data_IF_546371238366
#
_entry.id   IF_546371238366
#
_cell.length_a   1.000
_cell.length_b   1.000
_cell.length_c   1.000
_cell.angle_alpha   90.00
_cell.angle_beta   90.00
_cell.angle_gamma   90.00
#
_symmetry.space_group_name_H-M   'P 1'
#
loop_
_entity.id
_entity.type
_entity.pdbx_description
1 polymer ?
#
# COMPACT_ATOMS: atom_id res chain seq x y z
N UNK A 1 3.10 6.56 34.59
CA UNK A 1 3.14 7.76 33.77
C UNK A 1 2.66 7.40 32.34
N UNK A 2 2.06 8.55 31.91
CA UNK A 2 1.26 8.68 30.46
C UNK A 2 1.99 7.67 28.85
N UNK A 3 1.67 6.24 28.79
CA UNK A 3 2.01 6.45 27.88
C UNK A 3 1.68 7.39 26.26
N UNK A 4 3.11 7.57 25.96
CA UNK A 4 2.87 8.95 24.30
C UNK A 4 2.52 8.10 23.27
N UNK A 5 0.82 8.51 22.77
CA UNK A 5 0.24 7.83 21.93
C UNK A 5 0.97 8.24 20.71
N UNK A 6 1.34 7.15 20.02
CA UNK A 6 2.21 7.42 18.66
C UNK A 6 1.46 7.92 17.95
N UNK A 7 1.50 9.50 17.00
CA UNK A 7 1.14 10.45 16.52
C UNK A 7 1.40 9.73 14.77
N UNK A 8 0.34 8.91 14.34
CA UNK A 8 0.38 8.95 12.68
C UNK A 8 0.93 10.18 11.85
N UNK A 9 2.26 10.27 11.65
CA UNK A 9 2.85 11.21 10.74
C UNK A 9 2.89 10.51 9.61
N UNK A 10 2.46 10.63 8.38
CA UNK A 10 2.29 9.92 7.22
C UNK A 10 3.12 11.28 6.05
N UNK A 11 4.17 10.61 5.83
CA UNK A 11 5.15 11.66 4.79
C UNK A 11 4.15 11.96 3.68
N UNK A 12 4.00 13.22 3.87
CA UNK A 12 3.66 13.79 2.11
C UNK A 12 3.33 13.20 0.78
N UNK A 13 2.13 12.86 0.09
CA UNK A 13 2.73 12.75 -0.93
C UNK A 13 3.24 13.63 -2.25
N UNK A 14 4.62 13.90 -2.32
CA UNK A 14 5.12 14.80 -3.35
C UNK A 14 4.82 14.47 -4.54
N UNK A 15 3.88 15.01 -5.10
CA UNK A 15 3.52 14.81 -6.52
C UNK A 15 4.56 15.39 -7.66
N UNK A 16 5.68 15.42 -7.67
CA UNK A 16 6.10 16.23 -8.93
C UNK A 16 6.88 14.76 -9.91
N UNK A 17 6.47 14.88 -10.93
CA UNK A 17 6.97 14.25 -12.38
C UNK A 17 8.53 14.21 -12.25
N UNK A 18 9.56 13.04 -12.11
CA UNK A 18 10.77 12.94 -12.06
C UNK A 18 11.13 11.25 -11.66
N UNK A 19 11.27 10.66 -12.26
CA UNK A 19 11.93 9.43 -11.43
C UNK A 19 13.67 9.44 -10.67
N UNK A 20 13.75 9.26 -9.45
CA UNK A 20 13.44 9.58 -8.09
C UNK A 20 14.18 10.05 -7.53
N UNK A 21 14.07 11.52 -6.94
CA UNK A 21 14.73 12.14 -6.05
C UNK A 21 15.10 11.71 -4.66
N UNK A 22 14.22 10.53 -4.38
CA UNK A 22 14.45 9.99 -3.46
C UNK A 22 15.59 8.78 -3.91
N UNK A 23 15.78 8.33 -4.58
CA UNK A 23 16.94 7.44 -5.22
C UNK A 23 18.30 8.26 -5.04
N UNK A 24 18.39 9.44 -5.76
CA UNK A 24 19.44 10.53 -5.41
C UNK A 24 19.94 11.34 -4.14
N UNK A 25 18.77 11.64 -3.45
CA UNK A 25 18.91 12.54 -2.33
C UNK A 25 18.81 11.79 -1.16
N UNK A 26 17.69 10.54 -0.99
CA UNK A 26 18.09 9.95 0.00
C UNK A 26 17.53 10.57 1.16
N UNK A 27 16.56 11.38 0.72
CA UNK A 27 15.77 12.18 1.57
C UNK A 27 14.98 11.37 3.07
N UNK A 28 14.24 9.93 3.04
CA UNK A 28 13.08 9.32 3.81
C UNK A 28 14.69 8.70 4.33
N UNK A 29 16.13 8.33 4.07
CA UNK A 29 16.78 7.91 4.72
C UNK A 29 17.72 8.85 5.62
N UNK A 30 17.79 9.53 5.25
CA UNK A 30 18.23 11.08 6.34
C UNK A 30 17.42 11.21 6.93
N UNK A 31 15.84 10.79 7.10
CA UNK A 31 15.02 11.42 8.01
C UNK A 31 14.81 9.87 9.18
N UNK A 32 14.97 8.87 8.63
CA UNK A 32 15.34 7.52 9.13
C UNK A 32 16.38 7.42 9.84
N UNK A 33 17.54 7.95 9.94
CA UNK A 33 18.50 8.65 10.85
C UNK A 33 18.44 9.64 12.06
N UNK A 34 17.79 10.21 11.47
CA UNK A 34 17.57 11.31 12.79
C UNK A 34 16.80 11.02 13.62
N UNK A 35 15.25 10.36 13.14
CA UNK A 35 14.29 9.82 13.85
C UNK A 35 14.95 8.57 14.91
N UNK A 36 16.03 7.77 14.51
CA UNK A 36 16.58 6.48 14.86
C UNK A 36 17.54 6.87 16.45
N UNK A 37 17.88 8.50 16.24
CA UNK A 37 18.47 9.26 17.60
C UNK A 37 17.70 8.82 18.83
N UNK A 38 16.72 9.22 18.40
CA UNK A 38 15.46 8.95 19.63
C UNK A 38 14.59 7.62 19.48
N UNK A 39 15.05 7.29 18.97
CA UNK A 39 14.35 5.59 19.11
C UNK A 39 12.86 5.84 18.49
N UNK A 40 12.16 6.57 17.92
CA UNK A 40 10.84 7.41 17.78
C UNK A 40 10.40 6.12 16.70
N UNK A 41 8.91 5.75 17.05
CA UNK A 41 8.06 4.54 16.29
C UNK A 41 8.22 5.61 14.89
N UNK A 42 8.65 4.27 13.86
CA UNK A 42 8.40 4.66 12.45
C UNK A 42 7.75 3.81 11.61
N UNK A 43 5.93 4.59 11.14
CA UNK A 43 5.50 3.94 10.09
C UNK A 43 5.88 3.91 8.35
N UNK A 44 6.01 3.20 7.35
CA UNK A 44 6.27 3.93 6.09
C UNK A 44 5.35 3.09 5.72
N UNK A 45 4.72 3.63 4.79
CA UNK A 45 3.53 3.28 3.96
C UNK A 45 4.14 3.79 1.86
N UNK A 46 4.38 2.78 1.73
CA UNK A 46 5.15 3.35 -0.20
C UNK A 46 4.28 2.32 -1.05
N UNK A 47 4.75 3.01 -2.59
CA UNK A 47 4.04 2.13 -3.34
C UNK A 47 5.89 2.12 -4.21
N UNK A 48 6.56 2.20 -3.86
CA UNK A 48 8.26 1.82 -4.01
C UNK A 48 8.62 1.06 -3.45
N UNK A 49 9.22 -0.50 -4.14
CA UNK A 49 10.29 -0.85 -3.74
C UNK A 49 11.58 -0.80 -3.04
N UNK A 50 12.09 0.95 -3.34
CA UNK A 50 13.44 1.53 -3.00
C UNK A 50 13.31 1.29 -1.46
N UNK A 51 12.57 1.34 -0.51
CA UNK A 51 12.49 0.72 1.10
C UNK A 51 13.38 -0.30 1.15
N UNK A 52 13.63 -0.87 0.57
CA UNK A 52 14.47 -2.19 0.63
C UNK A 52 15.79 -1.29 0.67
N UNK A 53 16.26 -0.86 0.43
CA UNK A 53 17.51 -0.45 0.87
C UNK A 53 17.93 0.31 2.25
N UNK A 54 16.97 0.62 2.65
CA UNK A 54 17.10 1.03 4.25
C UNK A 54 16.32 -0.23 5.24
N UNK A 55 16.20 -0.94 5.11
CA UNK A 55 16.04 -2.28 5.98
C UNK A 55 17.00 -2.41 6.75
N UNK A 56 18.36 -1.87 6.84
CA UNK A 56 19.41 -1.74 7.85
C UNK A 56 19.39 -0.81 8.87
N UNK A 57 18.51 0.02 8.80
CA UNK A 57 17.67 1.44 9.64
C UNK A 57 17.06 0.71 9.82
N UNK A 58 15.44 0.51 9.56
CA UNK A 58 14.53 0.20 9.82
C UNK A 58 14.84 -0.95 11.23
N UNK A 59 15.90 -1.92 10.71
CA UNK A 59 15.72 -2.76 11.77
C UNK A 59 16.48 -2.43 13.58
N UNK A 60 16.61 -1.37 13.49
CA UNK A 60 17.04 -1.11 14.96
C UNK A 60 16.51 0.16 15.10
N UNK A 61 14.99 0.69 15.07
CA UNK A 61 13.90 0.82 15.86
C UNK A 61 13.42 -0.28 16.41
N UNK A 62 13.08 0.50 17.67
CA UNK A 62 12.20 -0.60 18.81
C UNK A 62 10.65 -0.69 18.29
N UNK A 63 10.43 0.15 17.26
CA UNK A 63 9.14 -0.02 16.80
C UNK A 63 9.32 0.38 15.05
N UNK A 64 9.50 -0.50 14.32
CA UNK A 64 8.95 -0.11 12.71
C UNK A 64 8.18 -1.22 12.08
N UNK A 65 7.60 -0.40 11.10
CA UNK A 65 7.06 -1.12 10.30
C UNK A 65 7.07 -0.48 8.88
N UNK A 66 6.81 -1.70 7.91
CA UNK A 66 6.80 -1.18 6.43
C UNK A 66 5.52 -1.71 5.70
N UNK A 67 4.49 -1.04 5.05
CA UNK A 67 3.49 -1.36 4.61
C UNK A 67 3.47 -0.80 2.74
N UNK A 68 3.27 -1.74 2.22
CA UNK A 68 3.23 -1.51 0.92
C UNK A 68 2.32 -1.82 0.12
N UNK A 69 1.68 -0.18 -0.03
CA UNK A 69 0.30 -0.07 -1.04
C UNK A 69 -0.14 -0.71 -2.69
N UNK A 70 -1.18 -2.23 -2.22
CA UNK A 70 -1.33 -2.69 -3.37
C UNK A 70 -2.87 -3.40 -3.52
N UNK A 71 -3.20 -2.50 -4.42
CA UNK A 71 -4.94 -2.32 -4.41
C UNK A 71 -5.25 -2.97 -5.77
N UNK A 72 -4.27 -3.99 -6.20
CA UNK A 72 -5.52 -5.07 -7.06
C UNK A 72 -3.73 -5.53 -7.94
N UNK A 73 -4.29 -6.85 -8.21
CA UNK A 73 -2.92 -8.08 -8.97
C UNK A 73 -2.88 -7.52 -10.72
N UNK A 74 -3.71 -6.57 -10.96
CA UNK A 74 -3.71 -6.38 -12.38
C UNK A 74 -2.80 -5.01 -12.87
N UNK A 75 -0.83 -5.63 -13.54
CA UNK A 75 -0.10 -4.53 -13.46
C UNK A 75 -0.59 -3.91 -14.66
N UNK A 76 -1.64 -3.95 -15.55
CA UNK A 76 -2.18 -2.91 -16.68
C UNK A 76 -2.96 -1.78 -15.99
N UNK A 77 -3.69 -2.14 -14.76
CA UNK A 77 -4.23 -1.15 -14.11
C UNK A 77 -3.65 0.31 -13.10
N UNK A 78 -2.37 -0.70 -12.53
CA UNK A 78 -1.42 -0.57 -12.05
C UNK A 78 -0.67 0.60 -12.92
N UNK A 79 -0.11 -0.22 -14.33
CA UNK A 79 0.25 1.23 -15.40
C UNK A 79 -0.17 2.39 -15.72
N UNK A 80 -1.88 2.33 -15.69
CA UNK A 80 -2.51 3.29 -15.99
C UNK A 80 -3.29 4.28 -14.86
N UNK A 81 -3.05 3.67 -14.15
CA UNK A 81 -3.63 4.03 -12.21
C UNK A 81 -2.36 5.27 -11.27
N UNK A 82 -1.26 4.45 -11.46
CA UNK A 82 -0.41 4.21 -10.77
C UNK A 82 1.27 4.06 -11.55
N UNK A 83 1.14 5.25 -12.77
CA UNK A 83 2.44 4.90 -13.62
C UNK A 83 3.93 4.80 -13.13
N UNK A 84 4.61 5.67 -11.99
CA UNK A 84 5.10 5.91 -11.18
C UNK A 84 5.67 4.89 -10.19
N UNK A 85 4.65 4.43 -9.87
CA UNK A 85 4.75 3.20 -8.68
C UNK A 85 6.17 1.81 -9.27
N UNK A 86 6.66 1.47 -8.43
CA UNK A 86 6.77 0.02 -8.80
C UNK A 86 5.81 -0.88 -9.12
N UNK A 87 6.47 -2.14 -9.76
CA UNK A 87 5.46 -3.47 -10.38
C UNK A 87 4.99 -3.50 -9.36
N UNK A 88 3.43 -4.57 -9.49
CA UNK A 88 2.89 -4.97 -8.29
C UNK A 88 3.64 -6.30 -7.90
N UNK A 89 4.64 -6.94 -9.00
CA UNK A 89 5.91 -8.10 -8.18
C UNK A 89 6.90 -7.76 -7.60
N UNK A 90 7.47 -6.29 -7.77
CA UNK A 90 8.15 -5.40 -7.38
C UNK A 90 7.76 -5.46 -5.55
N UNK A 91 6.82 -5.14 -5.69
CA UNK A 91 6.22 -4.43 -4.37
C UNK A 91 6.28 -5.70 -3.19
N UNK A 92 5.82 -6.77 -4.11
CA UNK A 92 5.40 -7.96 -3.23
C UNK A 92 6.88 -8.50 -2.93
N UNK A 93 7.55 -8.80 -3.76
CA UNK A 93 9.22 -9.04 -3.33
C UNK A 93 9.69 -7.96 -2.49
N UNK A 94 9.69 -6.82 -2.74
CA UNK A 94 10.00 -5.97 -1.47
C UNK A 94 9.37 -5.72 0.12
N UNK A 95 8.04 -6.48 0.19
CA UNK A 95 7.08 -6.90 1.28
C UNK A 95 7.84 -7.90 1.90
N UNK A 96 8.31 -8.87 1.30
CA UNK A 96 9.10 -10.48 1.37
C UNK A 96 10.56 -10.54 1.66
N UNK A 97 11.12 -9.03 1.32
CA UNK A 97 12.45 -9.26 1.87
C UNK A 97 12.43 -8.17 3.08
N UNK A 98 11.35 -7.45 3.33
CA UNK A 98 11.09 -6.46 4.76
C UNK A 98 11.01 -7.98 5.59
N UNK A 99 9.97 -8.69 5.02
CA UNK A 99 9.18 -9.96 6.36
C UNK A 99 11.18 -10.72 6.80
N UNK A 100 11.38 -11.03 5.99
CA UNK A 100 12.69 -11.59 5.69
C UNK A 100 13.76 -11.49 6.59
N UNK A 101 13.90 -10.17 6.28
CA UNK A 101 14.48 -9.07 7.21
C UNK A 101 13.93 -9.48 8.63
N UNK A 102 13.24 -9.51 9.09
CA UNK A 102 12.52 -9.41 10.76
C UNK A 102 11.61 -8.20 11.02
N UNK A 103 11.07 -7.28 9.66
CA UNK A 103 10.45 -6.15 10.31
C UNK A 103 9.00 -6.49 9.89
N UNK A 104 8.35 -6.06 10.93
CA UNK A 104 6.80 -5.64 11.18
C UNK A 104 6.40 -4.81 9.27
N UNK A 105 5.51 -6.31 8.75
CA UNK A 105 5.24 -5.80 7.61
C UNK A 105 3.48 -5.90 7.44
N UNK A 106 2.67 -5.16 6.47
CA UNK A 106 1.69 -4.52 6.38
C UNK A 106 1.33 -4.76 4.44
N UNK A 107 -0.21 -4.25 4.53
CA UNK A 107 -0.39 -4.22 3.06
C UNK A 107 -1.68 -3.28 2.90
N UNK A 108 -1.21 -2.17 2.34
CA UNK A 108 -2.62 -1.27 2.20
C UNK A 108 -3.33 -1.37 0.72
N UNK A 109 -4.41 -2.15 1.25
CA UNK A 109 -5.18 -2.52 0.00
C UNK A 109 -5.66 -1.50 -0.41
N UNK A 110 -5.53 -0.62 -0.81
CA UNK A 110 -6.18 0.52 -1.21
C UNK A 110 -5.77 1.98 -2.41
N UNK A 111 -6.23 2.48 -3.25
CA UNK A 111 -7.84 2.22 -3.03
C UNK A 111 -8.33 0.91 -3.49
N UNK A 112 -9.29 0.22 -2.75
CA UNK A 112 -10.06 -1.04 -3.52
C UNK A 112 -10.83 -0.31 -5.05
N UNK A 113 -10.06 -0.86 -6.07
CA UNK A 113 -10.72 -0.53 -7.32
C UNK A 113 -12.02 -0.79 -7.72
N UNK A 114 -13.06 -0.59 -8.23
CA UNK A 114 -14.73 -1.15 -9.20
C UNK A 114 -14.02 -2.11 -9.78
N UNK A 115 -13.05 -2.07 -10.53
CA UNK A 115 -12.25 -3.56 -11.15
C UNK A 115 -11.92 -4.73 -10.34
N UNK A 116 -11.71 -4.65 -9.13
CA UNK A 116 -11.37 -5.97 -8.16
C UNK A 116 -12.68 -6.73 -8.30
N UNK A 117 -12.51 -8.05 -8.28
CA UNK A 117 -13.58 -9.11 -8.25
C UNK A 117 -13.51 -9.29 -6.94
N UNK A 118 -14.65 -9.97 -5.90
CA UNK A 118 -14.98 -10.74 -5.15
C UNK A 118 -14.15 -12.08 -4.74
N UNK A 119 -14.03 -12.51 -5.95
CA UNK A 119 -13.22 -14.25 -6.20
C UNK A 119 -12.06 -13.81 -6.39
N UNK A 120 -11.37 -12.65 -6.85
CA UNK A 120 -9.49 -12.65 -7.08
C UNK A 120 -9.54 -12.24 -5.13
N UNK A 121 -10.20 -12.34 -3.87
CA UNK A 121 -9.57 -11.62 -2.74
C UNK A 121 -8.92 -12.82 -2.08
N UNK A 122 -9.46 -14.53 -2.03
CA UNK A 122 -9.19 -15.38 -1.46
C UNK A 122 -7.13 -15.35 -1.95
N UNK A 123 -7.10 -15.14 -3.20
CA UNK A 123 -5.83 -15.10 -3.80
C UNK A 123 -4.98 -14.02 -3.78
N UNK A 124 -5.49 -13.17 -4.01
CA UNK A 124 -4.82 -11.62 -2.92
C UNK A 124 -4.72 -12.03 -1.87
N UNK A 125 -4.98 -12.48 -0.90
CA UNK A 125 -4.71 -12.78 0.43
C UNK A 125 -3.57 -14.22 0.69
N UNK A 126 -3.59 -14.95 -0.10
CA UNK A 126 -2.73 -15.96 -0.15
C UNK A 126 -1.53 -15.18 -0.63
N UNK A 127 -1.25 -14.67 -1.71
CA UNK A 127 -0.52 -13.83 -2.03
C UNK A 127 0.65 -13.20 -1.21
N UNK A 128 -0.49 -12.70 -0.64
CA UNK A 128 0.19 -11.58 0.94
C UNK A 128 0.63 -12.06 1.68
N UNK A 129 0.04 -13.00 2.00
CA UNK A 129 0.78 -13.73 3.41
C UNK A 129 1.43 -14.21 2.89
N UNK A 130 1.78 -15.46 1.87
CA UNK A 130 3.01 -15.62 1.76
C UNK A 130 4.39 -14.94 1.74
N UNK A 131 4.11 -13.74 1.40
CA UNK A 131 5.23 -12.82 1.12
C UNK A 131 5.11 -11.85 2.55
N UNK A 132 4.84 -12.13 3.25
CA UNK A 132 4.78 -11.87 4.77
C UNK A 132 4.35 -11.13 5.23
N UNK A 133 3.27 -10.82 4.83
CA UNK A 133 1.89 -9.67 5.25
C UNK A 133 1.24 -9.98 6.66
N UNK A 134 1.52 -9.40 7.56
CA UNK A 134 1.09 -9.72 9.06
C UNK A 134 -0.14 -8.92 9.25
N UNK A 135 -1.02 -7.68 8.59
CA UNK A 135 -1.60 -6.34 8.68
C UNK A 135 -2.23 -6.54 7.22
N UNK A 136 -3.73 -6.30 6.89
CA UNK A 136 -3.61 -5.46 5.58
C UNK A 136 -5.17 -4.79 5.78
N UNK A 137 -4.36 -3.56 5.21
CA UNK A 137 -5.52 -2.10 5.65
C UNK A 137 -6.27 -1.80 4.34
N UNK A 138 -7.56 -2.04 4.32
CA UNK A 138 -8.24 -1.93 3.38
C UNK A 138 -9.16 -0.12 3.22
N UNK A 139 -9.08 0.42 2.02
CA UNK A 139 -9.67 1.83 2.14
C UNK A 139 -10.17 1.72 0.57
N UNK A 140 -11.62 2.82 0.58
CA UNK A 140 -12.18 2.47 -0.17
C UNK A 140 -11.98 3.55 -1.68
N UNK A 141 -12.19 3.46 -2.58
CA UNK A 141 -12.32 4.73 -3.58
C UNK A 141 -13.10 5.71 -3.38
N UNK A 142 -12.16 7.02 -2.81
CA UNK A 142 -13.36 8.27 -2.90
C UNK A 142 -12.81 8.90 -3.94
N UNK A 143 -13.62 9.08 -5.30
CA UNK A 143 -13.25 10.07 -6.48
C UNK A 143 -14.48 11.59 -6.08
N UNK A 144 -13.22 12.19 -5.63
CA UNK A 144 -13.64 13.92 -5.06
C UNK A 144 -13.37 14.16 -6.97
N UNK A 145 -14.14 15.38 -7.14
CA UNK A 145 -13.77 16.21 -7.90
C UNK A 145 -11.97 16.60 -8.50
N UNK A 146 -11.93 16.59 -9.31
CA UNK A 146 -10.23 16.02 -9.66
C UNK A 146 -9.46 14.97 -9.74
N UNK A 147 -9.95 14.21 -8.72
CA UNK A 147 -9.41 12.46 -8.98
C UNK A 147 -10.47 11.63 -10.20
N UNK A 148 -11.95 11.84 -9.96
CA UNK A 148 -12.27 11.59 -11.11
C UNK A 148 -11.69 11.87 -12.74
N UNK A 149 -11.35 12.96 -12.80
CA UNK A 149 -11.27 13.38 -14.25
C UNK A 149 -9.48 12.91 -14.53
N UNK A 150 -8.93 12.51 -13.23
CA UNK A 150 -7.13 11.75 -13.93
C UNK A 150 -7.66 10.86 -14.11
N UNK A 151 -8.38 9.88 -13.09
CA UNK A 151 -8.98 8.72 -13.31
C UNK A 151 -9.25 8.38 -14.72
N UNK A 152 -10.13 8.88 -15.07
CA UNK A 152 -10.95 8.69 -16.45
C UNK A 152 -9.70 9.27 -17.88
N UNK A 153 -8.97 10.39 -17.89
CA UNK A 153 -8.22 10.37 -18.70
C UNK A 153 -6.80 9.01 -18.66
N UNK A 154 -6.70 8.09 -17.49
CA UNK A 154 -6.10 7.42 -17.83
C UNK A 154 -6.25 6.51 -18.40
N UNK A 155 -7.59 6.19 -18.06
CA UNK A 155 -8.18 4.82 -18.70
C UNK A 155 -9.22 4.82 -19.80
N UNK A 156 -9.22 6.51 -20.05
CA UNK A 156 -9.68 6.83 -21.55
C UNK A 156 -9.78 5.39 -22.59
N UNK A 157 -8.73 4.70 -22.62
CA UNK A 157 -8.54 4.21 -23.59
C UNK A 157 -9.07 2.63 -23.61
N UNK A 158 -9.15 2.13 -22.18
CA UNK A 158 -10.10 1.00 -21.70
C UNK A 158 -11.27 0.85 -22.01
N UNK A 159 -12.10 0.41 -22.36
CA UNK A 159 -13.86 0.91 -22.43
C UNK A 159 -14.72 0.40 -21.01
N UNK A 160 -13.48 -0.71 -20.85
CA UNK A 160 -14.46 -2.03 -19.62
C UNK A 160 -13.90 -1.43 -18.40
N UNK A 161 -12.58 -0.31 -18.37
CA UNK A 161 -12.43 0.02 -16.75
C UNK A 161 -13.13 1.38 -17.19
N UNK A 162 -13.62 2.06 -18.31
CA UNK A 162 -14.22 3.28 -17.92
C UNK A 162 -16.21 2.96 -16.94
N UNK A 163 -16.27 2.04 -18.29
CA UNK A 163 -17.62 0.99 -17.55
C UNK A 163 -17.79 0.64 -15.89
N UNK A 164 -16.88 -0.15 -15.17
CA UNK A 164 -16.93 -0.27 -14.09
C UNK A 164 -16.33 0.92 -13.27
N UNK A 165 -15.62 1.78 -13.86
CA UNK A 165 -15.64 3.13 -12.68
C UNK A 165 -16.66 4.11 -12.75
N UNK A 166 -17.80 3.41 -13.76
CA UNK A 166 -19.11 4.71 -13.45
C UNK A 166 -20.45 3.85 -13.18
N UNK A 167 -20.50 2.43 -13.24
CA UNK A 167 -21.34 1.44 -12.29
C UNK A 167 -21.48 1.89 -11.05
N UNK A 168 -22.90 1.98 -10.32
CA UNK A 168 -23.13 2.62 -9.06
C UNK A 168 -23.18 0.63 -8.49
N UNK A 169 -22.04 0.32 -8.22
CA UNK A 169 -21.99 -0.71 -7.31
C UNK A 169 -21.67 -0.59 -5.82
N UNK A 170 -22.21 -1.11 -4.61
CA UNK A 170 -21.53 -1.13 -3.11
C UNK A 170 -20.49 -1.91 -3.59
N UNK A 171 -19.29 -2.19 -4.63
CA UNK A 171 -18.92 -3.09 -5.02
C UNK A 171 -17.61 -3.12 -3.40
N UNK A 172 -17.31 -2.08 -2.85
CA UNK A 172 -16.67 -1.92 -1.50
C UNK A 172 -17.26 -2.94 -0.42
N UNK A 173 -18.54 -2.48 0.08
CA UNK A 173 -19.25 -3.70 0.94
C UNK A 173 -18.60 -4.89 0.37
N UNK A 174 -19.41 -5.77 -0.83
CA UNK A 174 -18.38 -7.06 -0.39
C UNK A 174 -16.80 -7.35 -0.16
N UNK A 175 -16.42 -6.49 -1.31
CA UNK A 175 -14.79 -6.45 -1.38
C UNK A 175 -14.26 -6.78 0.20
N UNK A 176 -14.64 -5.81 1.20
CA UNK A 176 -14.82 -5.45 2.54
C UNK A 176 -14.92 -6.62 3.22
N UNK A 177 -15.67 -7.29 3.56
CA UNK A 177 -16.67 -8.23 3.70
C UNK A 177 -16.08 -9.48 3.80
N UNK A 178 -15.61 -9.87 1.97
CA UNK A 178 -14.69 -10.92 1.80
C UNK A 178 -13.16 -10.94 2.60
N UNK A 179 -12.88 -9.76 2.42
CA UNK A 179 -11.37 -9.62 3.22
C UNK A 179 -11.87 -10.05 4.57
N UNK A 180 -12.10 -9.45 5.51
CA UNK A 180 -12.25 -9.85 6.51
C UNK A 180 -12.82 -11.18 6.98
N UNK A 181 -13.64 -11.74 6.21
CA UNK A 181 -14.09 -12.89 6.12
C UNK A 181 -12.52 -13.89 6.22
N UNK A 182 -12.09 -13.91 4.92
CA UNK A 182 -10.94 -14.80 4.34
C UNK A 182 -9.60 -14.17 5.37
N UNK A 183 -9.49 -13.58 5.98
CA UNK A 183 -8.19 -12.65 6.53
C UNK A 183 -8.27 -13.32 8.08
N UNK A 184 -9.26 -13.23 8.72
CA UNK A 184 -9.65 -14.65 9.82
C UNK A 184 -8.87 -15.88 9.37
N UNK A 185 -9.26 -16.50 8.34
CA UNK A 185 -9.31 -18.17 8.63
C UNK A 185 -7.61 -17.99 7.80
N UNK A 186 -7.16 -16.70 7.31
CA UNK A 186 -5.52 -17.34 7.21
C UNK A 186 -4.64 -16.10 8.36
N UNK A 187 -4.89 -16.00 9.23
CA UNK A 187 -4.15 -15.26 10.89
C UNK A 187 -3.55 -14.31 9.98
N UNK A 188 -4.16 -13.47 9.80
CA UNK A 188 -3.78 -12.09 8.99
C UNK A 188 -4.76 -10.60 9.70
N UNK A 189 -4.52 -10.39 10.82
CA UNK A 189 -5.19 -8.76 11.19
C UNK A 189 -5.80 -8.02 9.54
N UNK A 190 -6.83 -8.07 9.93
CA UNK A 190 -7.57 -6.74 8.45
C UNK A 190 -8.18 -5.84 10.04
N UNK A 191 -7.56 -4.56 8.94
CA UNK A 191 -7.98 -3.23 9.63
C UNK A 191 -8.80 -2.39 8.69
N UNK A 192 -9.77 -1.73 8.95
CA UNK A 192 -10.13 -0.14 8.15
C UNK A 192 -9.50 1.01 8.09
N UNK A 193 -8.89 1.09 6.69
CA UNK A 193 -8.32 2.64 6.83
C UNK A 193 -9.73 3.68 6.40
N UNK A 194 -9.29 5.00 7.44
CA UNK A 194 -10.43 5.88 7.33
C UNK A 194 -11.67 5.83 6.69
#
# INVERSE_FOLDING_TARGET
>A
GEGKKGGFGGIPKIKKKKKPVEQKYKVTRFCLEQLLLYDFPVHIQTKSALVIRDIDLLKRFSDSQVMFSIGTLHENERRLLEPEASSIQERITALQQCSNAGLKTAVFFGPAYPTTSVNEIPKFLDIMKDAGAKEIWIDMLRLKPGIRENIQKSIQREPELIRRFSEPVDYYRSIREEIRKQGNTRNIRIIDAF
#
